data_IF_578243078720
#
_entry.id   IF_578243078720
#
_cell.length_a   1.000
_cell.length_b   1.000
_cell.length_c   1.000
_cell.angle_alpha   90.00
_cell.angle_beta   90.00
_cell.angle_gamma   90.00
#
_symmetry.space_group_name_H-M   'P 1'
#
loop_
_entity.id
_entity.type
_entity.pdbx_description
1 polymer ?
#
# COMPACT_ATOMS: atom_id res chain seq x y z
N UNK A 1 19.50 5.17 21.28
CA UNK A 1 18.73 6.28 19.90
C UNK A 1 19.91 5.81 19.32
N UNK A 2 20.08 5.66 18.04
CA UNK A 2 21.06 5.82 16.91
C UNK A 2 21.45 6.98 16.59
N UNK A 3 21.00 7.88 16.67
CA UNK A 3 21.56 9.61 16.87
C UNK A 3 23.05 9.45 18.10
N UNK A 4 23.76 9.87 17.25
CA UNK A 4 24.13 10.98 16.50
C UNK A 4 25.31 10.22 15.12
N UNK A 5 25.33 8.67 15.27
CA UNK A 5 26.23 7.86 14.71
C UNK A 5 25.31 7.37 12.77
N UNK A 6 25.80 7.56 11.73
CA UNK A 6 25.65 6.99 11.22
C UNK A 6 26.10 5.57 10.82
N UNK A 7 27.54 5.51 10.67
CA UNK A 7 27.99 4.49 11.27
C UNK A 7 28.76 4.38 12.43
N UNK A 8 28.38 3.71 13.41
CA UNK A 8 28.60 3.72 15.08
C UNK A 8 30.22 3.80 15.03
N UNK A 9 30.69 4.83 16.20
CA UNK A 9 32.10 5.15 15.87
C UNK A 9 32.88 5.68 14.91
N UNK A 10 32.39 5.54 13.59
CA UNK A 10 33.08 6.48 12.52
C UNK A 10 32.43 7.68 11.48
N UNK A 11 30.82 7.52 11.27
CA UNK A 11 30.88 8.34 10.70
C UNK A 11 29.37 8.75 11.62
N UNK A 12 29.06 10.67 11.24
CA UNK A 12 28.36 10.87 12.33
C UNK A 12 27.15 11.39 11.00
N UNK A 13 25.96 11.69 11.71
CA UNK A 13 24.69 11.68 10.52
C UNK A 13 25.06 13.33 9.98
N UNK A 14 25.44 13.98 10.85
CA UNK A 14 25.88 15.71 10.42
C UNK A 14 26.70 15.46 9.47
N UNK A 15 27.51 14.41 9.15
CA UNK A 15 28.82 14.22 7.68
C UNK A 15 28.20 14.02 6.52
N UNK A 16 26.70 13.76 6.67
CA UNK A 16 26.40 12.55 5.40
C UNK A 16 25.40 13.71 4.78
N UNK A 17 25.34 14.96 5.01
CA UNK A 17 24.52 15.74 4.64
C UNK A 17 25.90 16.15 2.77
N UNK A 18 25.15 16.20 1.49
CA UNK A 18 25.96 16.21 0.52
C UNK A 18 26.04 17.53 0.27
N UNK A 19 27.12 17.95 -0.20
CA UNK A 19 27.50 19.22 -0.59
C UNK A 19 27.61 19.57 -1.96
N UNK A 20 27.19 18.83 -2.88
CA UNK A 20 26.54 19.33 -4.41
C UNK A 20 25.26 19.48 -4.33
N UNK A 21 24.47 18.86 -3.37
CA UNK A 21 22.94 19.26 -3.68
C UNK A 21 22.49 20.02 -2.58
N UNK A 22 22.15 20.81 -3.20
CA UNK A 22 21.40 22.46 -2.98
C UNK A 22 20.12 22.31 -1.76
N UNK A 23 20.25 22.62 -0.51
CA UNK A 23 18.92 22.62 0.12
C UNK A 23 17.66 22.70 -0.54
N UNK A 24 17.53 23.92 -1.55
CA UNK A 24 15.74 24.08 -2.05
C UNK A 24 16.24 22.70 -3.19
N UNK A 25 16.67 21.93 -3.73
CA UNK A 25 16.57 20.19 -5.07
C UNK A 25 15.88 19.67 -3.29
N UNK A 26 16.49 19.48 -2.09
CA UNK A 26 15.85 18.61 -1.13
C UNK A 26 14.67 18.74 -0.59
N UNK A 27 14.54 20.14 -0.77
CA UNK A 27 12.76 20.99 -0.02
C UNK A 27 11.59 20.45 -1.63
N UNK A 28 12.68 20.84 -2.77
CA UNK A 28 11.55 20.43 -3.82
C UNK A 28 11.34 19.03 -3.55
N UNK A 29 11.93 18.12 -3.86
CA UNK A 29 12.18 16.56 -4.28
C UNK A 29 11.18 15.85 -2.61
N UNK A 30 10.90 16.70 -1.18
CA UNK A 30 10.88 16.38 -0.37
C UNK A 30 9.23 16.80 -0.73
N UNK A 31 8.62 17.87 -1.28
CA UNK A 31 7.22 18.35 -1.57
C UNK A 31 6.75 17.53 -2.94
N UNK A 32 7.30 17.22 -3.82
CA UNK A 32 7.38 16.74 -4.63
C UNK A 32 6.76 15.23 -4.39
N UNK A 33 7.40 14.28 -3.58
CA UNK A 33 7.02 13.17 -3.19
C UNK A 33 5.74 13.26 -2.11
N UNK A 34 5.48 14.05 -1.35
CA UNK A 34 5.02 14.29 -0.07
C UNK A 34 3.28 14.09 -1.14
N UNK A 35 3.58 15.37 -2.16
CA UNK A 35 2.23 15.76 -3.18
C UNK A 35 2.03 14.26 -3.47
N UNK A 36 2.72 13.66 -4.38
CA UNK A 36 2.60 12.39 -5.02
C UNK A 36 2.16 11.69 -4.14
N UNK A 37 2.58 10.86 -2.79
CA UNK A 37 1.96 10.15 -2.33
C UNK A 37 1.04 10.46 -1.21
N UNK A 38 0.41 11.95 -1.53
CA UNK A 38 -0.78 12.39 -0.74
C UNK A 38 -1.59 12.19 -1.30
N UNK A 39 -1.58 12.78 -3.22
CA UNK A 39 -2.81 11.89 -3.76
C UNK A 39 -3.20 10.50 -3.72
N UNK A 40 -1.80 9.51 -4.02
CA UNK A 40 -2.33 8.35 -3.92
C UNK A 40 -2.94 8.10 -2.26
N UNK A 41 -2.40 8.63 -1.64
CA UNK A 41 -2.79 7.70 -0.29
C UNK A 41 -4.71 8.14 -0.54
N UNK A 42 -5.02 9.59 -0.72
CA UNK A 42 -6.14 9.90 -1.22
C UNK A 42 -7.40 9.43 -2.18
N UNK A 43 -6.57 9.00 -3.44
CA UNK A 43 -7.51 8.42 -4.29
C UNK A 43 -7.61 6.75 -3.28
N UNK A 44 -6.76 6.27 -3.05
CA UNK A 44 -6.46 4.47 -2.39
C UNK A 44 -7.48 4.64 -1.01
N UNK A 45 -8.30 5.96 -0.16
CA UNK A 45 -8.77 5.77 0.62
C UNK A 45 -10.32 5.86 0.27
N UNK A 46 -10.42 6.79 -0.89
CA UNK A 46 -11.62 7.09 -1.72
C UNK A 46 -11.74 5.71 -2.07
N UNK A 47 -10.87 5.11 -2.80
CA UNK A 47 -11.38 4.09 -3.29
C UNK A 47 -12.24 2.49 -2.52
N UNK A 48 -11.46 2.95 -1.64
CA UNK A 48 -11.24 1.89 -0.11
C UNK A 48 -12.86 1.84 0.22
N UNK A 49 -13.19 3.25 0.48
CA UNK A 49 -14.13 3.70 1.20
C UNK A 49 -15.55 3.64 0.14
N UNK A 50 -15.11 3.59 -1.30
CA UNK A 50 -16.19 3.55 -2.31
C UNK A 50 -16.70 1.92 -2.10
N UNK A 51 -15.32 0.70 -2.36
CA UNK A 51 -15.87 -0.44 -1.88
C UNK A 51 -16.73 -1.05 -1.08
N UNK A 52 -16.22 -0.60 0.48
CA UNK A 52 -16.94 -0.62 1.43
C UNK A 52 -18.48 -0.32 1.27
N UNK A 53 -19.00 0.53 0.79
CA UNK A 53 -19.86 0.98 0.39
C UNK A 53 -20.94 0.42 -0.89
N UNK A 54 -20.33 -0.18 -1.47
CA UNK A 54 -20.33 -1.05 -2.72
C UNK A 54 -21.39 -2.29 -2.03
N UNK A 55 -20.60 -2.66 -0.35
CA UNK A 55 -21.11 -4.30 -0.24
C UNK A 55 -20.27 -5.34 -0.91
N UNK A 56 -20.94 -6.44 -0.24
CA UNK A 56 -20.53 -7.72 -0.83
C UNK A 56 -20.79 -7.92 -2.29
N UNK A 57 -20.47 -8.31 -3.66
CA UNK A 57 -21.03 -8.99 -4.37
C UNK A 57 -21.85 -10.05 -4.27
N UNK A 58 -22.93 -10.23 -5.07
CA UNK A 58 -23.66 -11.40 -4.54
C UNK A 58 -22.92 -12.77 -4.87
N UNK A 59 -22.72 -13.42 -3.77
CA UNK A 59 -22.50 -14.54 -3.85
C UNK A 59 -23.52 -15.46 -4.99
N UNK A 60 -22.78 -15.73 -6.57
CA UNK A 60 -23.04 -16.51 -7.30
C UNK A 60 -23.48 -18.09 -6.65
N UNK A 61 -24.74 -17.97 -6.49
CA UNK A 61 -25.32 -19.01 -5.42
C UNK A 61 -24.93 -20.91 -6.56
N UNK A 62 -23.67 -21.18 -6.16
CA UNK A 62 -23.38 -22.42 -6.88
C UNK A 62 -24.75 -23.31 -6.80
N UNK A 63 -25.62 -23.07 -6.70
CA UNK A 63 -26.97 -24.11 -6.55
C UNK A 63 -27.95 -23.31 -7.65
N UNK A 64 -27.25 -22.77 -8.11
CA UNK A 64 -28.04 -22.30 -9.59
C UNK A 64 -27.43 -24.20 -10.69
N UNK A 65 -28.72 -24.67 -11.00
CA UNK A 65 -28.31 -25.71 -11.69
C UNK A 65 -27.53 -25.81 -12.96
N UNK A 66 -27.47 -24.46 -13.69
CA UNK A 66 -26.93 -24.12 -14.97
C UNK A 66 -25.38 -24.35 -15.04
N UNK A 67 -25.09 -23.65 -13.76
CA UNK A 67 -23.36 -23.68 -13.42
C UNK A 67 -23.40 -25.06 -12.25
N UNK A 68 -23.70 -26.56 -12.28
CA UNK A 68 -23.35 -27.41 -12.52
C UNK A 68 -23.06 -28.31 -10.70
N UNK A 69 -23.52 -27.70 -10.04
CA UNK A 69 -23.21 -27.85 -8.11
C UNK A 69 -24.53 -28.37 -7.99
N UNK A 70 -24.93 -29.97 -7.82
CA UNK A 70 -25.93 -30.44 -7.28
C UNK A 70 -25.82 -30.55 -5.51
N UNK A 71 -26.81 -29.99 -4.97
CA UNK A 71 -26.40 -30.53 -3.58
C UNK A 71 -26.61 -31.80 -3.02
N UNK A 72 -26.74 -32.71 -3.85
CA UNK A 72 -26.94 -33.88 -3.71
C UNK A 72 -25.42 -34.86 -4.20
N UNK A 73 -24.14 -34.02 -4.41
CA UNK A 73 -23.09 -34.32 -4.35
C UNK A 73 -22.00 -34.07 -3.26
N UNK A 74 -21.16 -34.97 -3.12
CA UNK A 74 -20.16 -34.68 -1.63
C UNK A 74 -19.32 -33.55 -2.03
N UNK A 75 -19.25 -33.14 -1.80
CA UNK A 75 -18.04 -31.35 -1.75
C UNK A 75 -16.53 -32.55 -1.38
N UNK A 76 -15.97 -32.96 -2.52
CA UNK A 76 -14.82 -33.41 -2.36
C UNK A 76 -13.64 -32.32 -2.08
N UNK A 77 -13.12 -32.29 -1.01
CA UNK A 77 -12.08 -31.31 -0.45
C UNK A 77 -10.77 -31.57 -1.64
N UNK A 78 -10.59 -30.12 -2.38
CA UNK A 78 -9.84 -29.83 -3.13
C UNK A 78 -8.66 -29.13 -1.71
N UNK A 79 -7.18 -29.72 -2.36
CA UNK A 79 -6.19 -29.26 -1.35
C UNK A 79 -4.85 -28.00 -2.21
#
# INVERSE_FOLDING_TARGET
>A
ARQPWAVFGLIKTADGVSTVVSAGAVLFTMIAFTVLYGVLAFIEVGLILRVIKMGPAEEFDYAEPALGGSADKPLVMSY
#
